data_IF_285707824722
#
_entry.id   IF_285707824722
#
_cell.length_a   1.000
_cell.length_b   1.000
_cell.length_c   1.000
_cell.angle_alpha   90.00
_cell.angle_beta   90.00
_cell.angle_gamma   90.00
#
_symmetry.space_group_name_H-M   'P 1'
#
loop_
_entity.id
_entity.type
_entity.pdbx_description
1 polymer ?
#
# COMPACT_ATOMS: atom_id res chain seq x y z
N UNK A 1 8.51 18.71 -11.64
CA UNK A 1 7.75 17.81 -10.64
C UNK A 1 8.52 17.91 -9.38
N UNK A 2 8.26 17.99 -8.37
CA UNK A 2 8.66 17.56 -7.21
C UNK A 2 8.52 16.48 -6.14
N UNK A 3 9.31 15.24 -5.86
CA UNK A 3 9.17 14.64 -4.98
C UNK A 3 9.53 14.50 -3.93
N UNK A 4 8.72 14.52 -2.64
CA UNK A 4 9.37 14.30 -1.49
C UNK A 4 9.56 13.05 -0.97
N UNK A 5 11.33 12.31 -0.62
CA UNK A 5 11.61 11.27 -0.11
C UNK A 5 12.01 11.18 1.63
N UNK A 6 11.19 10.13 1.97
CA UNK A 6 10.92 9.75 3.52
C UNK A 6 11.65 8.37 3.36
N UNK A 7 13.36 8.23 3.39
CA UNK A 7 13.62 7.07 3.41
C UNK A 7 13.72 5.93 4.87
N UNK A 8 13.18 6.78 6.04
CA UNK A 8 12.46 5.88 7.22
C UNK A 8 13.77 5.14 7.73
N UNK A 9 13.09 3.99 8.40
CA UNK A 9 13.72 3.00 9.45
C UNK A 9 14.50 1.76 8.47
N UNK A 10 15.30 1.30 9.26
CA UNK A 10 15.55 -0.08 8.67
C UNK A 10 16.49 -0.46 7.38
N UNK A 11 15.89 -0.76 6.97
CA UNK A 11 15.98 -1.20 5.32
C UNK A 11 15.73 -0.07 3.96
N UNK A 12 14.49 0.88 4.72
CA UNK A 12 14.25 1.85 3.79
C UNK A 12 15.07 2.36 3.14
N UNK A 13 16.39 3.12 3.90
CA UNK A 13 16.96 3.56 3.21
C UNK A 13 17.92 3.05 2.16
N UNK A 14 18.14 1.80 1.98
CA UNK A 14 18.60 1.07 1.20
C UNK A 14 17.43 0.59 -0.50
N UNK A 15 16.33 0.46 0.18
CA UNK A 15 15.69 -0.16 -0.96
C UNK A 15 14.90 1.23 -1.16
N UNK A 16 15.09 2.52 -1.01
CA UNK A 16 14.58 3.42 -1.76
C UNK A 16 15.70 4.69 -2.35
N UNK A 17 17.22 4.17 -1.95
CA UNK A 17 18.40 4.63 -2.78
C UNK A 17 18.26 3.67 -4.32
N UNK A 18 17.55 2.30 -4.25
CA UNK A 18 17.39 1.16 -5.56
C UNK A 18 16.35 2.06 -6.52
N UNK A 19 15.51 2.46 -5.46
CA UNK A 19 14.17 2.91 -6.04
C UNK A 19 13.72 4.34 -7.10
N UNK A 20 15.21 5.30 -6.30
CA UNK A 20 15.08 6.43 -7.08
C UNK A 20 16.34 6.10 -7.64
N UNK A 21 17.23 5.12 -8.15
CA UNK A 21 18.30 5.03 -9.43
C UNK A 21 17.32 4.24 -10.44
N UNK A 22 16.34 3.84 -10.20
CA UNK A 22 14.98 3.32 -11.69
C UNK A 22 14.89 4.58 -11.59
N UNK A 23 13.78 5.10 -10.72
CA UNK A 23 13.50 6.89 -11.11
C UNK A 23 14.14 7.86 -11.69
N UNK A 24 15.52 7.64 -11.60
CA UNK A 24 16.34 8.61 -12.17
C UNK A 24 16.77 8.42 -13.72
N UNK A 25 16.47 7.36 -13.98
CA UNK A 25 16.47 6.72 -15.74
C UNK A 25 15.22 7.09 -16.29
N UNK A 26 14.34 6.86 -15.69
CA UNK A 26 12.95 6.73 -16.54
C UNK A 26 12.30 8.35 -16.70
N UNK A 27 12.78 8.80 -15.11
CA UNK A 27 12.24 10.57 -15.04
C UNK A 27 13.53 11.50 -14.73
N UNK A 28 14.62 11.68 -15.51
CA UNK A 28 15.41 12.47 -14.77
C UNK A 28 14.94 13.92 -14.17
N UNK A 29 13.61 14.26 -14.72
CA UNK A 29 13.16 15.82 -14.91
C UNK A 29 12.86 16.01 -13.07
N UNK A 30 12.46 14.77 -12.92
CA UNK A 30 11.63 14.64 -11.37
C UNK A 30 12.45 15.50 -10.04
N UNK A 31 12.94 16.62 -9.19
CA UNK A 31 13.33 16.75 -8.22
C UNK A 31 13.01 16.29 -6.99
N UNK A 32 14.05 16.10 -6.46
CA UNK A 32 13.86 14.97 -5.35
C UNK A 32 14.13 15.83 -4.04
N UNK A 33 12.96 15.58 -2.86
CA UNK A 33 13.90 16.90 -1.48
C UNK A 33 13.57 15.40 -0.28
N UNK A 34 14.97 15.03 0.28
CA UNK A 34 15.11 14.26 1.40
C UNK A 34 14.14 14.75 2.62
N UNK A 35 13.69 13.58 3.19
CA UNK A 35 13.16 14.26 4.93
C UNK A 35 13.97 13.47 5.93
N UNK A 36 14.37 13.53 6.84
CA UNK A 36 14.87 12.93 7.30
C UNK A 36 13.72 12.36 8.88
N UNK A 37 12.56 12.11 8.53
CA UNK A 37 12.05 11.59 9.64
C UNK A 37 11.77 9.85 9.44
N UNK A 38 11.51 9.59 10.89
CA UNK A 38 11.45 8.28 11.75
C UNK A 38 12.17 7.85 13.20
N UNK A 39 12.57 7.12 13.71
CA UNK A 39 13.16 6.42 14.54
C UNK A 39 14.19 7.17 15.42
N UNK A 40 15.47 7.64 14.46
CA UNK A 40 16.72 8.02 14.36
C UNK A 40 16.30 9.80 14.99
N UNK A 41 15.41 10.46 13.86
CA UNK A 41 14.98 11.71 14.41
C UNK A 41 14.74 11.73 15.72
N UNK A 42 13.56 10.87 16.10
CA UNK A 42 12.69 10.93 17.80
C UNK A 42 13.56 10.87 18.45
N UNK A 43 14.53 9.75 18.15
CA UNK A 43 15.67 9.79 19.40
C UNK A 43 16.20 10.76 19.79
N UNK A 44 16.62 11.32 18.98
CA UNK A 44 17.69 12.42 19.01
C UNK A 44 16.78 13.99 19.26
N UNK A 45 15.80 14.31 18.66
CA UNK A 45 15.08 15.67 19.16
C UNK A 45 13.75 15.00 19.66
N UNK A 46 13.11 14.27 19.93
CA UNK A 46 11.98 13.89 20.88
C UNK A 46 10.40 14.39 19.77
N UNK A 47 10.92 14.46 18.57
CA UNK A 47 9.80 14.92 17.51
C UNK A 47 9.86 14.25 16.61
N UNK A 48 8.33 13.65 15.81
CA UNK A 48 8.32 12.71 14.86
C UNK A 48 8.50 13.45 13.65
N UNK A 49 7.73 14.35 13.59
CA UNK A 49 7.39 15.08 12.16
C UNK A 49 6.46 16.90 12.83
N UNK A 50 7.71 17.79 12.38
CA UNK A 50 6.75 18.84 12.94
C UNK A 50 5.76 19.76 11.84
N UNK A 51 4.93 20.42 12.48
CA UNK A 51 4.05 20.80 11.70
C UNK A 51 4.67 21.38 10.32
N UNK A 52 5.74 22.59 10.56
CA UNK A 52 6.68 23.06 9.53
C UNK A 52 6.66 22.09 8.19
N UNK A 53 7.41 20.73 8.29
CA UNK A 53 7.49 19.84 7.89
C UNK A 53 6.46 19.52 6.59
N UNK A 54 5.42 19.14 7.45
CA UNK A 54 4.43 18.69 7.24
C UNK A 54 3.81 19.64 6.24
N UNK A 55 3.78 20.91 6.76
CA UNK A 55 3.16 21.71 5.42
C UNK A 55 3.89 22.39 4.19
N UNK A 56 5.26 21.73 4.56
CA UNK A 56 6.57 21.54 3.28
C UNK A 56 6.49 20.39 2.71
N UNK A 57 5.71 18.80 2.90
CA UNK A 57 5.19 18.21 2.42
C UNK A 57 4.02 18.59 1.26
N UNK A 58 2.88 19.00 1.59
CA UNK A 58 1.80 19.83 1.38
C UNK A 58 2.35 20.40 0.02
N UNK A 59 3.88 20.79 -0.34
CA UNK A 59 4.21 21.56 -1.33
C UNK A 59 4.58 20.94 -2.29
N UNK A 60 4.89 19.33 -2.66
CA UNK A 60 5.05 18.00 -3.44
C UNK A 60 4.49 17.70 -3.85
N UNK A 61 4.23 17.24 -5.29
CA UNK A 61 3.56 16.27 -6.20
C UNK A 61 3.31 15.08 -5.54
N UNK A 62 4.11 14.42 -4.78
CA UNK A 62 4.10 12.83 -4.32
C UNK A 62 5.13 13.05 -3.37
N UNK A 63 5.11 11.53 -2.67
CA UNK A 63 5.83 11.27 -1.25
C UNK A 63 5.99 9.59 -1.94
N UNK A 64 7.66 9.73 -1.69
CA UNK A 64 8.11 8.20 -1.68
C UNK A 64 8.52 8.02 -0.44
N UNK A 65 8.29 6.80 0.22
CA UNK A 65 8.54 6.55 1.94
C UNK A 65 8.83 5.00 2.04
N UNK A 66 10.28 5.06 2.48
CA UNK A 66 10.64 3.69 2.74
C UNK A 66 9.70 2.68 3.32
N UNK A 67 10.57 2.80 4.82
CA UNK A 67 9.75 1.91 5.82
C UNK A 67 9.57 2.44 6.98
N UNK A 68 8.86 2.59 8.34
CA UNK A 68 9.07 3.16 9.08
C UNK A 68 8.71 2.13 10.76
N UNK A 69 9.30 2.09 11.36
CA UNK A 69 9.78 0.94 11.90
C UNK A 69 10.92 0.92 13.21
N UNK A 70 10.92 0.66 14.48
CA UNK A 70 12.52 0.27 15.05
C UNK A 70 12.05 -0.14 16.37
N UNK A 71 12.65 -1.43 16.78
CA UNK A 71 12.28 -2.11 18.12
C UNK A 71 12.90 -1.12 19.57
N UNK A 72 13.53 0.05 19.11
CA UNK A 72 14.16 0.67 20.97
C UNK A 72 13.06 1.73 20.23
N UNK A 73 12.00 1.82 19.59
CA UNK A 73 11.09 3.12 20.14
C UNK A 73 9.71 2.11 20.74
N UNK A 74 9.21 2.66 21.36
CA UNK A 74 8.01 2.38 22.15
C UNK A 74 6.70 1.78 20.88
N UNK A 75 6.10 0.78 20.86
CA UNK A 75 5.06 0.49 19.82
C UNK A 75 4.06 1.69 19.82
N UNK A 76 3.82 1.63 18.51
CA UNK A 76 2.61 2.64 17.93
C UNK A 76 3.24 3.98 18.01
N UNK A 77 4.54 4.90 18.77
CA UNK A 77 4.56 6.00 18.37
C UNK A 77 4.95 6.32 17.02
N UNK A 78 5.78 5.62 16.20
CA UNK A 78 6.15 5.64 14.72
C UNK A 78 5.08 5.90 14.32
N UNK A 79 4.38 4.55 13.97
CA UNK A 79 3.16 4.31 12.80
C UNK A 79 2.26 5.37 13.45
N UNK A 80 1.74 5.64 14.66
CA UNK A 80 0.60 6.31 14.63
C UNK A 80 1.48 8.15 14.51
N UNK A 81 2.47 8.73 15.28
CA UNK A 81 3.10 9.99 14.96
C UNK A 81 3.34 9.97 13.65
N UNK A 82 3.52 9.19 12.81
CA UNK A 82 4.62 9.65 11.30
C UNK A 82 3.55 8.98 10.55
N UNK A 83 3.13 7.89 10.10
CA UNK A 83 2.82 6.66 8.84
C UNK A 83 1.09 7.00 9.16
N UNK A 84 0.58 6.98 10.38
CA UNK A 84 -1.07 7.05 10.17
C UNK A 84 -1.12 9.35 10.26
N UNK A 85 -0.49 9.72 10.90
CA UNK A 85 -0.57 11.26 10.74
C UNK A 85 -0.47 11.30 9.30
N UNK A 86 0.65 11.30 8.74
CA UNK A 86 0.63 11.63 7.02
C UNK A 86 -0.80 11.16 6.54
N UNK A 87 -1.35 9.93 6.54
CA UNK A 87 -2.44 9.48 5.85
C UNK A 87 -3.66 10.49 6.22
N UNK A 88 -3.94 10.69 7.45
CA UNK A 88 -4.76 11.34 8.25
C UNK A 88 -4.68 12.84 7.39
N UNK A 89 -3.10 13.65 7.27
CA UNK A 89 -3.46 15.21 7.90
C UNK A 89 -3.17 15.44 6.59
N UNK A 90 -2.81 14.07 4.98
CA UNK A 90 -3.02 14.42 3.85
C UNK A 90 -4.51 13.44 3.02
N UNK A 91 -5.19 13.57 3.69
CA UNK A 91 -6.56 12.54 3.57
C UNK A 91 -6.16 11.57 2.53
N UNK A 92 -4.77 10.91 2.94
CA UNK A 92 -5.24 9.49 1.93
C UNK A 92 -5.92 8.33 2.15
N UNK A 93 -6.86 8.46 1.60
CA UNK A 93 -8.70 7.95 2.02
C UNK A 93 -8.48 6.86 0.59
N UNK A 94 -7.90 6.75 -0.11
CA UNK A 94 -7.46 5.39 -0.81
C UNK A 94 -5.96 4.63 -0.32
N UNK A 95 -6.01 3.84 0.37
CA UNK A 95 -4.98 2.96 0.43
C UNK A 95 -5.42 1.55 -1.32
N UNK A 96 -4.07 1.51 -1.87
CA UNK A 96 -4.46 1.22 -3.14
C UNK A 96 -3.08 0.21 -2.91
N UNK A 97 -3.13 -0.96 -2.96
CA UNK A 97 -2.86 -2.38 -3.31
C UNK A 97 -3.08 -3.40 -4.39
N UNK A 98 -2.17 -3.45 -5.42
CA UNK A 98 -2.06 -4.37 -6.46
C UNK A 98 -1.35 -5.63 -5.85
N UNK A 99 -1.74 -6.77 -6.60
CA UNK A 99 -0.93 -8.20 -5.78
C UNK A 99 -1.10 -9.24 -7.00
N UNK A 100 0.08 -9.33 -7.79
CA UNK A 100 0.29 -10.09 -9.11
C UNK A 100 1.28 -11.57 -8.75
N UNK A 101 0.75 -12.07 -9.32
CA UNK A 101 2.13 -13.42 -9.54
C UNK A 101 2.69 -13.11 -11.13
N UNK A 102 3.67 -12.41 -10.84
CA UNK A 102 4.96 -12.59 -11.80
C UNK A 102 5.39 -14.25 -12.57
N UNK A 103 5.50 -13.94 -13.55
CA UNK A 103 6.38 -15.13 -14.03
C UNK A 103 7.67 -15.25 -13.70
N UNK A 104 8.00 -16.90 -13.29
CA UNK A 104 9.47 -17.33 -12.71
C UNK A 104 9.28 -16.57 -11.47
N UNK A 105 8.25 -16.59 -10.36
CA UNK A 105 8.14 -15.71 -9.13
C UNK A 105 7.60 -17.29 -8.28
N UNK A 106 7.70 -18.19 -7.66
CA UNK A 106 7.06 -19.37 -6.70
C UNK A 106 6.37 -18.62 -6.00
N UNK A 107 4.46 -18.66 -5.90
CA UNK A 107 4.19 -18.46 -4.69
C UNK A 107 3.71 -19.59 -3.85
N UNK A 108 3.43 -19.61 -3.22
CA UNK A 108 2.89 -20.46 -2.20
C UNK A 108 1.73 -21.67 -2.48
N UNK A 109 1.00 -21.34 -3.39
CA UNK A 109 -0.24 -22.07 -4.01
C UNK A 109 0.60 -22.96 -5.10
N UNK A 110 -0.39 -24.04 -5.08
CA UNK A 110 -0.28 -25.70 -5.88
C UNK A 110 -1.45 -25.44 -7.12
N UNK A 111 -2.05 -23.99 -6.87
CA UNK A 111 -2.87 -23.90 -7.81
C UNK A 111 -2.05 -22.83 -9.24
N UNK A 112 -2.38 -23.70 -10.21
CA UNK A 112 -2.03 -22.58 -11.47
C UNK A 112 -3.19 -21.91 -12.25
N UNK A 113 -2.68 -21.04 -12.16
CA UNK A 113 -3.06 -19.73 -13.37
C UNK A 113 -3.07 -18.50 -12.82
N UNK A 114 -2.87 -17.41 -13.33
CA UNK A 114 -2.70 -15.70 -13.56
C UNK A 114 -3.46 -15.10 -12.05
N UNK A 115 -2.14 -15.17 -11.49
CA UNK A 115 -3.27 -13.76 -9.81
C UNK A 115 -3.00 -12.51 -10.69
N UNK A 116 -3.78 -11.68 -10.25
CA UNK A 116 -3.71 -10.05 -10.94
C UNK A 116 -4.73 -9.35 -10.34
N UNK A 117 -4.84 -9.43 -8.93
CA UNK A 117 -6.11 -8.28 -8.18
C UNK A 117 -5.62 -6.89 -8.34
N UNK A 118 -6.30 -6.03 -7.74
CA UNK A 118 -5.69 -4.94 -7.47
C UNK A 118 -6.91 -4.69 -6.23
N UNK A 119 -6.49 -4.77 -4.74
CA UNK A 119 -7.36 -3.80 -3.37
C UNK A 119 -7.42 -2.30 -3.92
N UNK A 120 -8.42 -2.19 -3.33
CA UNK A 120 -9.09 -0.86 -2.67
C UNK A 120 -9.45 -0.57 -1.77
N UNK A 121 -8.29 -0.27 -0.42
CA UNK A 121 -8.56 -0.28 0.94
C UNK A 121 -8.73 1.01 1.27
N UNK A 122 -9.72 1.53 2.27
CA UNK A 122 -10.61 2.35 2.50
C UNK A 122 -9.13 2.88 3.82
N UNK A 123 -8.85 4.16 3.82
CA UNK A 123 -7.17 4.45 4.38
C UNK A 123 -7.72 5.66 5.82
N UNK A 124 -8.33 6.26 5.77
CA UNK A 124 -8.72 7.37 7.03
C UNK A 124 -9.68 7.22 7.34
N UNK A 125 -10.36 5.49 7.79
CA UNK A 125 -11.66 5.15 8.62
C UNK A 125 -11.72 4.25 9.40
N UNK A 126 -12.11 3.59 10.27
CA UNK A 126 -12.55 2.04 10.38
C UNK A 126 -11.99 2.30 12.13
N UNK A 127 -11.85 1.76 12.70
CA UNK A 127 -10.63 1.34 14.01
C UNK A 127 -9.34 2.05 13.73
N UNK A 128 -8.84 2.24 12.88
CA UNK A 128 -7.45 3.04 12.85
C UNK A 128 -7.54 4.63 13.13
N UNK A 129 -9.08 5.33 13.22
CA UNK A 129 -9.30 6.65 13.74
C UNK A 129 -8.75 6.46 15.58
N UNK A 130 -8.77 5.14 16.13
CA UNK A 130 -8.34 5.50 17.48
C UNK A 130 -9.42 5.59 18.48
N UNK A 131 -10.86 5.62 18.30
CA UNK A 131 -11.88 5.97 18.32
C UNK A 131 -12.01 5.04 19.74
N UNK A 132 -11.95 5.25 20.93
CA UNK A 132 -12.11 3.93 21.87
C UNK A 132 -11.51 3.99 23.25
N UNK A 133 -11.23 3.27 24.16
CA UNK A 133 -10.84 3.54 25.68
C UNK A 133 -10.96 2.38 26.26
N UNK A 134 -10.40 2.20 27.39
CA UNK A 134 -10.02 1.43 28.37
C UNK A 134 -11.08 2.18 30.06
N UNK A 135 -11.53 1.16 30.73
CA UNK A 135 -11.95 1.33 32.12
C UNK A 135 -11.82 0.41 32.87
N UNK A 136 -11.07 0.87 34.04
CA UNK A 136 -10.77 -0.13 35.19
C UNK A 136 -9.54 -0.92 34.82
N UNK A 137 -8.50 -0.20 34.32
CA UNK A 137 -7.16 -0.50 33.86
C UNK A 137 -6.42 -1.42 34.86
N UNK A 138 -5.82 -2.74 34.36
CA UNK A 138 -5.16 -3.06 35.05
C UNK A 138 -5.67 -4.31 36.03
N UNK A 139 -7.68 -4.25 36.06
CA UNK A 139 -8.28 -5.00 37.34
C UNK A 139 -8.71 -6.13 36.72
N UNK A 140 -9.42 -6.90 37.58
CA UNK A 140 -10.28 -8.09 37.03
C UNK A 140 -11.37 -7.72 35.73
N UNK A 141 -11.90 -6.64 35.96
CA UNK A 141 -13.06 -5.71 35.68
C UNK A 141 -12.94 -4.83 34.27
N UNK A 142 -11.41 -4.60 34.45
CA UNK A 142 -11.02 -4.34 33.18
C UNK A 142 -12.16 -4.26 31.61
N UNK A 143 -12.35 -2.82 31.12
CA UNK A 143 -12.73 -3.25 29.61
C UNK A 143 -12.42 -2.33 29.24
N UNK A 144 -12.40 -2.59 27.61
CA UNK A 144 -11.62 -2.00 26.89
C UNK A 144 -12.79 -1.78 25.48
N UNK A 145 -12.68 -0.88 24.87
CA UNK A 145 -13.33 -0.81 23.49
C UNK A 145 -12.64 -0.02 22.39
N UNK A 146 -13.00 -0.76 21.25
CA UNK A 146 -12.55 0.08 19.59
C UNK A 146 -14.13 0.62 18.92
N UNK A 147 -14.04 1.61 18.41
CA UNK A 147 -14.92 1.94 17.43
C UNK A 147 -14.72 1.98 16.28
N UNK A 148 -15.18 1.48 15.33
CA UNK A 148 -14.96 0.95 14.05
C UNK A 148 -15.70 2.26 13.08
N UNK A 149 -15.01 3.68 12.83
CA UNK A 149 -16.02 4.66 12.33
C UNK A 149 -16.56 4.09 10.64
N UNK A 150 -16.91 4.38 10.18
CA UNK A 150 -17.68 4.67 9.01
C UNK A 150 -18.65 5.74 8.97
N UNK A 151 -18.00 6.57 7.76
CA UNK A 151 -19.25 7.76 7.36
C UNK A 151 -19.58 7.27 5.88
N UNK A 152 -20.62 7.92 5.47
CA UNK A 152 -21.02 7.87 4.12
C UNK A 152 -19.90 8.27 3.00
N UNK A 153 -19.62 9.61 3.14
CA UNK A 153 -18.71 10.38 2.28
C UNK A 153 -17.55 9.73 2.25
N UNK A 154 -16.87 8.63 3.71
CA UNK A 154 -15.58 7.99 3.25
C UNK A 154 -15.49 6.67 2.40
N UNK A 155 -17.09 6.40 2.50
CA UNK A 155 -17.54 4.93 2.00
C UNK A 155 -17.56 5.18 0.24
N UNK A 156 -18.11 6.28 0.25
CA UNK A 156 -18.80 6.94 -1.73
C UNK A 156 -17.08 6.91 -2.05
N UNK A 157 -16.30 7.92 -1.71
CA UNK A 157 -15.55 8.14 -2.44
C UNK A 157 -13.89 7.09 -2.92
N UNK A 158 -14.14 6.21 -1.81
CA UNK A 158 -13.62 5.07 -1.97
C UNK A 158 -13.90 3.97 -2.58
N UNK A 159 -15.46 3.92 -2.68
CA UNK A 159 -16.16 3.05 -3.82
C UNK A 159 -15.93 2.87 -5.05
N UNK A 160 -16.10 4.81 -5.11
CA UNK A 160 -16.25 5.16 -6.66
C UNK A 160 -15.09 5.62 -7.75
N UNK A 161 -13.98 5.57 -6.61
CA UNK A 161 -12.30 5.46 -6.96
C UNK A 161 -12.02 3.08 -7.73
N UNK A 162 -12.71 2.72 -6.79
CA UNK A 162 -12.53 1.41 -6.99
C UNK A 162 -13.57 0.96 -8.17
N UNK A 163 -14.44 1.51 -8.31
CA UNK A 163 -15.28 1.21 -9.70
C UNK A 163 -14.74 1.90 -10.63
N UNK A 164 -13.76 2.97 -10.78
CA UNK A 164 -13.18 3.72 -12.22
C UNK A 164 -11.91 2.83 -12.32
N UNK A 165 -11.37 2.42 -11.38
CA UNK A 165 -10.27 0.84 -11.18
C UNK A 165 -10.77 -0.11 -11.95
N UNK A 166 -12.02 -0.94 -12.08
CA UNK A 166 -12.85 -1.86 -12.60
C UNK A 166 -13.08 -1.44 -13.84
N UNK A 167 -13.54 -0.05 -14.44
CA UNK A 167 -13.67 0.29 -15.57
C UNK A 167 -12.24 0.08 -16.37
N UNK A 168 -11.51 0.48 -15.81
CA UNK A 168 -10.09 0.15 -17.16
C UNK A 168 -9.55 -0.38 -16.80
N UNK A 169 -9.86 -1.98 -16.52
CA UNK A 169 -9.46 -3.58 -16.81
C UNK A 169 -10.25 -4.30 -17.52
N UNK A 170 -9.68 -5.29 -18.26
CA UNK A 170 -10.28 -6.12 -18.71
C UNK A 170 -11.52 -6.62 -17.94
N UNK A 171 -11.49 -7.18 -17.16
CA UNK A 171 -12.19 -8.13 -16.51
C UNK A 171 -13.83 -7.06 -15.96
N UNK A 172 -14.06 -5.71 -15.63
CA UNK A 172 -14.85 -5.23 -14.93
C UNK A 172 -15.39 -5.67 -13.85
N UNK A 173 -14.82 -6.80 -12.75
CA UNK A 173 -15.47 -6.77 -11.62
C UNK A 173 -14.89 -6.54 -10.52
N UNK A 174 -15.66 -6.19 -9.93
CA UNK A 174 -15.84 -5.51 -8.37
C UNK A 174 -16.22 -6.52 -7.33
N UNK A 175 -15.25 -6.69 -6.10
CA UNK A 175 -15.86 -7.74 -5.32
C UNK A 175 -15.73 -6.50 -4.14
N UNK A 176 -16.92 -6.11 -3.20
CA UNK A 176 -17.07 -5.82 -2.04
C UNK A 176 -16.44 -7.06 -1.10
N UNK A 177 -15.70 -7.27 -0.45
CA UNK A 177 -14.96 -7.69 0.78
C UNK A 177 -15.51 -7.34 2.27
N UNK A 178 -16.25 -7.50 3.20
CA UNK A 178 -16.98 -6.93 3.84
C UNK A 178 -17.57 -8.10 4.96
N UNK A 179 -18.02 -8.06 6.20
CA UNK A 179 -18.80 -8.85 7.01
C UNK A 179 -20.20 -8.25 7.45
N UNK A 180 -21.06 -8.09 6.60
CA UNK A 180 -22.40 -7.31 7.18
C UNK A 180 -23.52 -8.19 7.58
N UNK A 181 -22.79 -9.77 8.23
CA UNK A 181 -23.67 -10.21 8.81
C UNK A 181 -23.82 -10.21 10.30
N UNK A 182 -22.54 -9.52 10.57
CA UNK A 182 -21.93 -9.20 11.69
C UNK A 182 -21.68 -7.58 12.12
N UNK A 183 -21.16 -7.08 11.74
CA UNK A 183 -20.67 -5.36 11.28
C UNK A 183 -22.11 -5.30 10.56
N UNK A 184 -23.32 -5.28 11.36
CA UNK A 184 -24.55 -4.82 10.42
C UNK A 184 -24.80 -3.46 9.82
N UNK A 185 -24.09 -2.49 10.61
CA UNK A 185 -24.70 -0.80 10.66
C UNK A 185 -23.43 -0.38 9.53
N UNK A 186 -22.06 -1.05 9.74
CA UNK A 186 -20.58 -0.30 8.68
C UNK A 186 -21.53 -1.62 7.59
N UNK A 187 -21.39 -2.91 7.72
CA UNK A 187 -21.80 -3.32 6.47
C UNK A 187 -22.81 -3.28 5.56
N UNK A 188 -24.35 -2.31 6.13
CA UNK A 188 -25.14 -1.94 5.40
C UNK A 188 -25.05 -0.80 4.62
N UNK A 189 -24.09 -0.12 5.59
CA UNK A 189 -23.71 0.91 4.82
C UNK A 189 -22.55 0.97 3.84
N UNK A 190 -21.81 0.18 3.47
CA UNK A 190 -21.32 -0.32 2.34
C UNK A 190 -21.79 -0.80 1.54
N UNK A 191 -22.15 -1.84 2.06
CA UNK A 191 -23.35 -2.15 0.50
C UNK A 191 -24.27 -1.38 -0.03
N UNK A 192 -24.91 -0.76 0.97
CA UNK A 192 -25.82 0.53 -0.43
C UNK A 192 -25.52 0.87 -0.97
N UNK A 193 -23.67 1.83 -0.24
CA UNK A 193 -23.42 2.32 -1.18
C UNK A 193 -22.51 1.86 -2.52
N UNK A 194 -22.27 0.86 -2.29
CA UNK A 194 -22.12 0.25 -4.00
C UNK A 194 -22.67 -0.12 -4.45
N UNK A 195 -24.30 -0.32 -4.37
CA UNK A 195 -25.66 -0.53 -4.98
C UNK A 195 -25.72 0.48 -5.48
N UNK A 196 -25.75 1.91 -4.95
CA UNK A 196 -25.89 3.45 -5.19
C UNK A 196 -25.11 3.54 -6.62
N UNK A 197 -23.67 3.42 -6.48
CA UNK A 197 -22.59 3.62 -7.02
C UNK A 197 -22.82 2.71 -8.49
N UNK A 198 -22.80 1.82 -8.18
CA UNK A 198 -23.15 0.70 -9.46
C UNK A 198 -24.01 0.94 -10.41
N UNK A 199 -24.80 1.60 -10.19
CA UNK A 199 -25.71 2.77 -10.88
C UNK A 199 -25.02 2.95 -12.18
N UNK A 200 -24.63 4.06 -11.76
CA UNK A 200 -23.51 5.04 -12.84
C UNK A 200 -22.41 4.26 -13.80
N UNK A 201 -22.40 2.70 -13.57
CA UNK A 201 -21.51 2.09 -13.92
C UNK A 201 -21.69 0.63 -14.10
N UNK A 202 -22.68 1.00 -15.47
CA UNK A 202 -23.59 -0.09 -15.72
C UNK A 202 -22.60 -1.44 -16.41
N UNK A 203 -20.96 -1.46 -16.90
CA UNK A 203 -20.18 -2.07 -17.50
C UNK A 203 -19.62 -3.17 -16.60
N UNK A 204 -19.48 -2.52 -15.02
CA UNK A 204 -18.85 -4.09 -13.68
C UNK A 204 -20.17 -4.54 -13.42
N UNK A 205 -19.32 -5.81 -13.39
CA UNK A 205 -20.75 -6.71 -12.63
C UNK A 205 -19.90 -6.81 -11.09
N UNK A 206 -20.52 -6.45 -9.98
CA UNK A 206 -20.21 -6.60 -8.61
C UNK A 206 -20.66 -7.38 -8.01
N UNK A 207 -19.55 -8.18 -7.06
CA UNK A 207 -20.02 -9.33 -6.56
C UNK A 207 -20.19 -8.97 -4.94
N UNK A 208 -20.29 -9.90 -3.70
CA UNK A 208 -19.98 -9.28 -2.66
C UNK A 208 -19.55 -10.92 -1.94
N UNK A 209 -19.03 -10.77 -1.09
CA UNK A 209 -18.43 -11.48 -0.35
C UNK A 209 -18.01 -11.44 1.16
N UNK A 210 -18.40 -12.43 2.70
CA UNK A 210 -17.54 -12.30 3.51
C UNK A 210 -16.22 -12.43 3.46
N UNK A 211 -16.20 -11.76 4.53
CA UNK A 211 -13.95 -11.60 4.42
C UNK A 211 -13.24 -12.98 4.85
N UNK A 212 -14.40 -14.00 5.94
CA UNK A 212 -13.36 -15.01 6.24
C UNK A 212 -13.90 -16.44 4.64
N UNK A 213 -14.92 -15.93 4.45
CA UNK A 213 -14.86 -16.70 2.72
C UNK A 213 -13.98 -16.33 2.20
N UNK A 214 -13.85 -15.16 1.83
CA UNK A 214 -12.45 -14.13 0.97
C UNK A 214 -11.71 -14.37 1.27
N UNK A 215 -10.64 -14.78 2.30
CA UNK A 215 -9.43 -15.36 3.02
C UNK A 215 -9.24 -17.24 2.71
N UNK A 216 -10.31 -17.82 2.17
CA UNK A 216 -10.24 -19.18 1.85
C UNK A 216 -9.94 -19.41 0.73
N UNK A 217 -10.78 -18.40 -0.64
CA UNK A 217 -10.58 -17.95 -1.96
C UNK A 217 -10.02 -17.59 -2.21
N UNK A 218 -8.40 -16.85 -1.42
CA UNK A 218 -7.40 -15.84 -2.07
C UNK A 218 -6.31 -17.20 -2.06
N UNK A 219 -6.80 -18.10 -1.10
CA UNK A 219 -5.72 -19.25 -1.65
C UNK A 219 -6.18 -20.62 -2.39
N UNK A 220 -7.77 -20.57 -2.10
CA UNK A 220 -8.04 -21.56 -2.99
C UNK A 220 -8.44 -21.51 -4.60
N UNK A 221 -8.71 -20.03 -4.91
CA UNK A 221 -9.33 -20.07 -5.92
C UNK A 221 -8.81 -17.98 -5.90
N UNK A 222 -7.40 -17.93 -6.34
CA UNK A 222 -7.44 -16.24 -5.72
C UNK A 222 -7.28 -15.43 -7.52
N UNK A 223 -7.02 -16.43 -8.12
CA UNK A 223 -7.82 -15.81 -9.93
C UNK A 223 -8.94 -14.97 -10.07
N UNK A 224 -10.10 -15.48 -9.20
CA UNK A 224 -11.54 -15.16 -9.33
C UNK A 224 -11.56 -13.36 -8.88
N UNK A 225 -10.86 -12.71 -7.98
CA UNK A 225 -10.59 -11.77 -7.63
C UNK A 225 -10.12 -10.47 -8.85
N UNK A 226 -10.58 -9.50 -9.48
CA UNK A 226 -10.10 -8.60 -10.70
C UNK A 226 -9.92 -7.46 -9.73
N UNK A 227 -10.50 -6.41 -9.40
CA UNK A 227 -10.61 -5.24 -8.15
C UNK A 227 -11.39 -5.76 -7.03
N UNK A 228 -11.04 -5.39 -5.79
CA UNK A 228 -11.93 -5.48 -4.56
C UNK A 228 -11.99 -3.98 -4.42
N UNK A 229 -13.02 -3.75 -2.73
CA UNK A 229 -13.47 -3.01 -2.32
C UNK A 229 -13.12 -3.05 -0.95
N UNK A 230 -12.93 -2.81 0.13
CA UNK A 230 -12.93 -2.95 1.56
C UNK A 230 -12.91 -1.74 2.13
N UNK A 231 -13.27 -2.15 3.68
CA UNK A 231 -12.86 -1.01 4.64
C UNK A 231 -11.55 -1.12 4.95
N UNK A 232 -11.17 -0.44 6.27
CA UNK A 232 -9.93 -0.03 6.68
C UNK A 232 -9.28 -1.25 7.17
N UNK A 233 -10.16 -2.07 8.02
CA UNK A 233 -9.31 -2.92 8.40
C UNK A 233 -8.98 -4.58 7.93
N UNK A 234 -10.22 -5.10 7.43
CA UNK A 234 -10.24 -6.16 6.49
C UNK A 234 -9.09 -5.92 5.23
N UNK A 235 -9.29 -5.01 4.62
CA UNK A 235 -8.65 -4.38 3.72
C UNK A 235 -6.95 -4.57 4.08
N UNK A 236 -6.40 -4.08 5.26
CA UNK A 236 -5.17 -4.26 5.57
C UNK A 236 -4.73 -6.23 5.72
N UNK A 237 -5.72 -6.34 6.07
CA UNK A 237 -5.77 -8.25 6.49
C UNK A 237 -5.62 -9.32 5.39
N UNK A 238 -6.92 -8.44 4.69
CA UNK A 238 -6.64 -9.18 3.03
C UNK A 238 -5.69 -9.19 1.87
N UNK A 239 -5.10 -7.90 1.91
CA UNK A 239 -3.95 -7.33 1.18
C UNK A 239 -2.47 -8.14 1.72
N UNK A 240 -2.48 -8.52 2.65
CA UNK A 240 -1.31 -9.60 3.37
C UNK A 240 -1.56 -10.78 2.58
N UNK A 241 -2.51 -11.65 2.94
CA UNK A 241 -3.10 -12.56 2.18
C UNK A 241 -2.48 -12.65 1.02
N UNK A 242 -2.83 -11.30 0.42
CA UNK A 242 -3.08 -11.21 -1.54
C UNK A 242 -1.52 -11.09 -1.39
N UNK A 243 -0.69 -10.74 -0.97
CA UNK A 243 0.81 -10.69 -0.90
C UNK A 243 1.41 -11.64 -0.84
N UNK A 244 1.41 -12.22 0.45
CA UNK A 244 1.42 -13.80 0.36
C UNK A 244 1.35 -15.02 -0.96
N UNK A 245 0.20 -15.04 -1.11
CA UNK A 245 -0.22 -15.78 -2.22
C UNK A 245 0.88 -15.08 -3.92
N UNK A 246 1.25 -14.17 -3.83
CA UNK A 246 1.81 -13.64 -4.99
C UNK A 246 3.21 -13.14 -5.12
N UNK A 247 4.33 -14.03 -3.92
CA UNK A 247 5.39 -14.30 -3.93
C UNK A 247 5.96 -13.59 -2.55
N UNK A 248 4.81 -12.91 -1.83
CA UNK A 248 5.63 -12.69 -0.83
C UNK A 248 5.54 -10.95 -0.65
N UNK A 249 5.87 -10.37 0.64
CA UNK A 249 5.79 -8.80 0.79
C UNK A 249 6.85 -7.99 0.07
N UNK A 250 7.98 -8.80 -0.26
CA UNK A 250 8.77 -8.01 -0.70
C UNK A 250 8.65 -7.84 -2.47
N UNK A 251 7.49 -8.00 -2.59
CA UNK A 251 6.92 -7.53 -3.91
C UNK A 251 5.93 -7.06 -3.90
N UNK A 252 5.47 -6.70 -2.98
CA UNK A 252 3.94 -5.88 -2.29
C UNK A 252 4.27 -4.23 -2.52
N UNK A 253 3.85 -3.79 -3.56
CA UNK A 253 3.70 -2.41 -3.46
C UNK A 253 2.54 -1.58 -3.38
N UNK A 254 2.55 -0.28 -2.74
CA UNK A 254 1.27 0.42 -1.95
C UNK A 254 1.14 2.08 -2.26
N UNK A 255 0.11 2.24 -2.89
CA UNK A 255 -0.13 3.72 -2.83
C UNK A 255 -1.13 4.13 -1.44
N UNK A 256 -1.17 5.33 -0.74
CA UNK A 256 -1.73 5.92 -0.47
C UNK A 256 -2.03 7.24 -0.63
N UNK A 257 -3.56 7.35 -1.67
CA UNK A 257 -3.89 8.40 -2.16
C UNK A 257 -5.07 9.09 -1.79
N UNK A 258 -4.76 10.62 -1.40
CA UNK A 258 -5.34 11.29 -1.76
C UNK A 258 -6.31 11.48 -3.37
N UNK A 259 -7.43 11.18 -3.47
CA UNK A 259 -7.48 10.80 -5.08
C UNK A 259 -8.80 12.01 -5.44
N UNK A 260 -8.63 12.92 -4.37
CA UNK A 260 -9.24 14.14 -4.63
C UNK A 260 -8.09 15.15 -5.97
N UNK A 261 -6.62 15.05 -5.22
CA UNK A 261 -5.20 15.72 -5.99
C UNK A 261 -4.97 17.06 -5.01
N UNK A 262 -6.00 17.27 -4.30
CA UNK A 262 -5.43 18.42 -3.29
C UNK A 262 -4.43 18.52 -2.56
N UNK A 263 -4.05 16.98 -2.01
CA UNK A 263 -2.36 16.74 -1.25
C UNK A 263 -1.87 16.01 -1.90
N UNK A 264 -0.62 15.80 -1.71
CA UNK A 264 0.55 14.67 -2.30
C UNK A 264 -0.03 13.34 -2.02
N UNK A 265 -0.07 12.37 -3.00
CA UNK A 265 -0.33 10.78 -2.24
C UNK A 265 0.40 10.63 -2.25
N UNK A 266 1.13 9.42 -1.08
CA UNK A 266 2.49 8.90 -0.95
C UNK A 266 2.33 7.32 -1.45
N UNK A 267 3.36 7.03 -2.02
CA UNK A 267 4.21 5.26 -2.10
C UNK A 267 4.92 4.53 -1.41
N UNK A 268 4.74 2.93 -1.18
CA UNK A 268 5.52 2.87 -0.42
C UNK A 268 5.77 1.53 -0.80
N UNK A 269 6.37 0.42 0.01
CA UNK A 269 6.57 -1.10 -0.25
C UNK A 269 5.83 -1.17 1.12
N UNK A 270 5.02 -2.73 0.88
CA UNK A 270 4.28 -2.99 1.86
C UNK A 270 4.63 -3.37 2.98
N UNK A 271 6.43 -4.01 2.72
CA UNK A 271 7.09 -4.51 4.22
C UNK A 271 7.14 -3.39 5.10
N UNK A 272 7.43 -4.19 6.20
CA UNK A 272 8.34 -2.72 7.33
C UNK A 272 10.00 -2.61 7.34
N UNK A 273 10.31 -2.15 8.19
CA UNK A 273 11.90 -1.69 8.22
C UNK A 273 12.32 -2.80 8.67
N UNK A 274 12.34 -4.07 8.85
CA UNK A 274 12.90 -5.65 9.26
C UNK A 274 14.52 -5.19 9.81
N UNK A 275 14.46 -4.68 10.55
CA UNK A 275 15.82 -4.34 11.05
C UNK A 275 16.95 -5.76 11.78
N UNK A 276 16.11 -6.58 11.66
CA UNK A 276 17.08 -7.26 11.88
C UNK A 276 18.10 -8.12 10.86
N UNK A 277 18.12 -7.35 9.26
CA UNK A 277 18.60 -7.35 8.03
C UNK A 277 18.92 -5.87 7.64
N UNK A 278 18.68 -4.97 8.04
CA UNK A 278 18.88 -3.78 7.71
C UNK A 278 20.63 -3.61 8.12
N UNK A 279 20.98 -2.95 7.10
CA UNK A 279 22.79 -2.50 6.92
C UNK A 279 23.43 -3.62 6.37
N UNK A 280 22.65 -4.72 5.91
CA UNK A 280 23.79 -6.08 5.44
C UNK A 280 23.54 -5.80 3.92
N UNK A 281 22.51 -5.08 3.26
CA UNK A 281 22.58 -5.09 1.49
C UNK A 281 21.90 -6.37 1.01
N UNK A 282 20.94 -6.86 1.79
CA UNK A 282 20.19 -8.62 0.91
C UNK A 282 18.82 -8.02 1.04
N UNK A 283 18.26 -6.54 1.70
CA UNK A 283 16.74 -6.53 1.43
C UNK A 283 16.09 -6.23 -0.32
N UNK A 284 15.58 -6.75 -0.35
CA UNK A 284 14.96 -6.72 -2.27
C UNK A 284 14.32 -5.42 -2.20
N UNK A 285 14.85 -4.60 -3.46
CA UNK A 285 14.15 -3.26 -3.53
C UNK A 285 12.92 -3.07 -4.38
N UNK A 286 12.27 -4.84 -5.11
CA UNK A 286 11.66 -4.66 -5.78
C UNK A 286 10.28 -4.22 -5.61
N UNK A 287 10.05 -4.08 -4.29
CA UNK A 287 8.52 -4.03 -3.84
C UNK A 287 8.97 -2.25 -3.99
N UNK A 288 9.81 -1.67 -3.37
CA UNK A 288 9.92 -0.06 -3.58
C UNK A 288 9.80 0.45 -4.90
N UNK A 289 10.70 -0.02 -5.97
CA UNK A 289 10.97 -0.09 -7.26
C UNK A 289 9.14 -0.37 -8.02
N UNK A 290 7.91 -1.35 -7.72
CA UNK A 290 6.89 -0.90 -8.07
C UNK A 290 6.32 0.09 -7.60
N UNK A 291 6.49 0.57 -6.27
CA UNK A 291 5.92 1.44 -5.58
C UNK A 291 6.00 2.84 -6.37
N UNK A 292 7.36 3.15 -7.02
CA UNK A 292 7.67 3.85 -8.30
C UNK A 292 6.81 3.85 -9.27
N UNK A 293 6.75 2.68 -9.93
CA UNK A 293 5.80 2.61 -10.82
C UNK A 293 4.49 3.05 -10.28
N UNK A 294 3.84 2.79 -9.48
CA UNK A 294 2.75 3.33 -9.00
C UNK A 294 2.76 4.86 -8.85
N UNK A 295 3.87 5.19 -8.31
CA UNK A 295 4.03 6.75 -8.32
C UNK A 295 3.94 7.08 -9.75
N UNK A 296 4.38 7.12 -10.97
CA UNK A 296 4.89 7.44 -12.05
C UNK A 296 3.65 7.33 -13.17
N UNK A 297 2.52 6.71 -12.32
CA UNK A 297 1.10 6.33 -13.26
C UNK A 297 0.41 7.74 -12.72
N UNK A 298 0.48 7.55 -11.13
CA UNK A 298 -0.45 8.29 -10.40
C UNK A 298 -0.12 9.73 -10.81
N UNK A 299 1.34 10.19 -11.31
CA UNK A 299 1.50 11.57 -11.46
C UNK A 299 1.07 11.65 -13.50
N UNK A 300 0.66 10.58 -13.74
CA UNK A 300 0.32 11.15 -15.48
C UNK A 300 1.47 10.53 -16.35
N UNK A 301 2.50 9.89 -15.71
CA UNK A 301 4.09 9.86 -16.00
C UNK A 301 3.64 7.82 -16.94
N UNK A 302 2.40 7.74 -17.71
CA UNK A 302 2.19 6.26 -17.86
C UNK A 302 3.16 5.42 -18.68
N UNK A 303 3.62 5.71 -19.84
CA UNK A 303 4.69 5.47 -20.36
C UNK A 303 6.10 5.03 -19.36
N UNK A 304 6.03 5.83 -18.67
CA UNK A 304 7.78 5.58 -18.14
C UNK A 304 6.90 4.17 -16.57
N UNK A 305 5.87 4.55 -16.01
CA UNK A 305 5.22 3.26 -15.20
C UNK A 305 5.49 1.80 -15.79
N UNK A 306 5.05 2.02 -17.14
CA UNK A 306 5.19 0.77 -18.30
C UNK A 306 6.19 0.15 -17.88
N UNK A 307 7.31 1.07 -18.11
CA UNK A 307 8.77 0.98 -18.66
C UNK A 307 9.40 0.07 -16.98
N UNK A 308 9.17 0.65 -16.17
CA UNK A 308 9.42 0.15 -14.50
C UNK A 308 8.84 -0.93 -14.31
N UNK A 309 7.58 -1.46 -14.76
CA UNK A 309 6.73 -2.76 -14.68
C UNK A 309 7.22 -3.84 -15.33
N UNK A 310 8.00 -3.36 -16.51
CA UNK A 310 7.66 -3.95 -17.66
C UNK A 310 9.24 -4.99 -16.97
N UNK A 311 10.52 -4.06 -16.91
CA UNK A 311 11.66 -3.81 -16.02
C UNK A 311 11.51 -4.91 -14.91
N UNK A 312 10.49 -5.08 -14.22
CA UNK A 312 10.56 -5.59 -12.69
C UNK A 312 9.91 -7.47 -13.22
N UNK A 313 9.15 -7.01 -14.40
CA UNK A 313 8.53 -8.50 -14.77
C UNK A 313 9.50 -9.16 -15.49
N UNK A 314 10.51 -8.65 -16.23
CA UNK A 314 11.72 -9.27 -16.99
C UNK A 314 12.53 -9.42 -16.27
N UNK A 315 12.79 -8.73 -14.64
CA UNK A 315 13.95 -9.52 -14.09
C UNK A 315 13.36 -10.62 -13.20
N UNK A 316 12.12 -10.55 -12.62
CA UNK A 316 11.58 -11.48 -12.06
C UNK A 316 11.56 -12.76 -13.41
N UNK A 317 11.28 -12.87 -14.40
CA UNK A 317 11.25 -14.46 -15.05
C UNK A 317 12.79 -14.76 -15.33
N UNK A 318 13.90 -13.58 -15.24
CA UNK A 318 14.91 -14.38 -15.40
C UNK A 318 16.13 -14.44 -14.38
N UNK A 319 15.42 -13.89 -13.38
CA UNK A 319 16.12 -14.17 -11.56
C UNK A 319 16.03 -15.36 -11.21
N UNK A 320 17.24 -15.77 -10.83
CA UNK A 320 17.77 -17.62 -10.43
C UNK A 320 17.02 -17.07 -8.86
N UNK A 321 16.05 -18.06 -8.57
CA UNK A 321 15.29 -17.80 -7.06
C UNK A 321 16.38 -18.28 -5.99
N UNK A 322 17.13 -19.42 -6.66
CA UNK A 322 18.29 -19.54 -5.11
C UNK A 322 19.27 -18.59 -5.70
N UNK A 323 19.60 -17.89 -6.15
CA UNK A 323 20.81 -16.43 -5.68
C UNK A 323 20.94 -16.08 -4.53
N UNK A 324 21.64 -15.74 -3.89
CA UNK A 324 21.43 -14.40 -2.82
C UNK A 324 20.98 -13.22 -3.21
N UNK A 325 20.22 -12.39 -3.00
CA UNK A 325 19.77 -10.86 -3.54
C UNK A 325 21.15 -10.11 -2.89
N UNK A 326 21.54 -9.27 -3.41
CA UNK A 326 21.81 -7.80 -3.26
C UNK A 326 21.35 -7.06 -3.75
N UNK A 327 20.80 -5.90 -2.70
CA UNK A 327 20.11 -4.84 -2.73
C UNK A 327 20.30 -4.35 -4.32
N UNK A 328 22.18 -3.17 -4.04
CA UNK A 328 22.30 -3.14 -4.99
C UNK A 328 22.67 -3.43 -6.46
N UNK A 329 22.34 -4.70 -6.85
CA UNK A 329 23.20 -5.26 -7.96
C UNK A 329 21.32 -5.45 -8.46
N UNK A 330 20.14 -5.37 -7.57
CA UNK A 330 19.32 -5.92 -8.17
C UNK A 330 18.17 -4.41 -8.60
N UNK A 331 18.86 -3.45 -7.65
CA UNK A 331 18.34 -2.32 -8.31
C UNK A 331 19.24 -1.62 -9.54
N UNK A 332 20.92 -1.98 -9.51
CA UNK A 332 21.60 -1.39 -11.05
C UNK A 332 20.93 -2.32 -12.25
N UNK A 333 20.01 -3.78 -12.01
CA UNK A 333 19.41 -4.67 -12.98
C UNK A 333 18.22 -3.65 -13.59
N UNK A 334 17.59 -3.42 -12.73
CA UNK A 334 16.09 -2.57 -12.70
C UNK A 334 16.52 -1.54 -13.55
N UNK A 335 17.37 -0.77 -12.82
CA UNK A 335 17.78 0.51 -13.56
C UNK A 335 18.18 0.72 -14.87
N UNK A 336 19.03 -0.59 -15.78
CA UNK A 336 19.42 -0.56 -16.70
C UNK A 336 18.26 -1.48 -17.45
N UNK A 337 17.18 -1.99 -17.21
CA UNK A 337 16.27 -2.62 -17.98
C UNK A 337 15.25 -1.73 -18.10
N UNK A 338 14.82 -0.47 -17.41
CA UNK A 338 13.82 0.60 -17.22
C UNK A 338 14.50 1.86 -18.47
N UNK A 339 15.74 1.82 -18.39
CA UNK A 339 16.35 2.82 -19.44
C UNK A 339 16.18 2.49 -20.83
N UNK A 340 16.23 1.32 -21.26
CA UNK A 340 15.79 0.57 -22.79
C UNK A 340 14.36 0.71 -23.11
#
# INVERSE_FOLDING_TARGET
MRLAVIPGDGIGPEVVAEGLKVLREVAPDLETTPYDLGAARWQRTGELMPDTVLDELRQHDAILLGAIGDPSVPPGILERGLLLRLRFELDHHVNLRPARLFDGVRGPLAAEGPIDMLCVREGTEGPYVGNGGVLRKDTPQELATEVSLNTAFGVERVVRYAFERAVARPRKHLTLIHKTNVLTHAGGLWSRIVEEVSAEFPDVTVAYQHVDAASMFFITDPGRYDVIVTDNLFGDIVTDIAAAVTGGIGLAASGNLDASGTNPSMFEPVHGSAPDIAGQGIADPTATVLSVGLLLEHLGRAEQAKKVNAAVAFDLSTRDPQQQIRTAEVGDRLAALASG
#
